data_IF_166053006788
#
_entry.id   IF_166053006788
#
_cell.length_a   1.000
_cell.length_b   1.000
_cell.length_c   1.000
_cell.angle_alpha   90.00
_cell.angle_beta   90.00
_cell.angle_gamma   90.00
#
_symmetry.space_group_name_H-M   'P 1'
#
loop_
_entity.id
_entity.type
_entity.pdbx_description
1 polymer ?
#
# COMPACT_ATOMS: atom_id res chain seq x y z
N UNK A 1 -13.72 -23.42 24.58
CA UNK A 1 -14.08 -22.23 25.58
C UNK A 1 -12.70 -21.84 24.83
N UNK A 2 -12.96 -20.82 23.62
CA UNK A 2 -11.62 -20.33 22.89
C UNK A 2 -12.25 -18.68 22.57
N UNK A 3 -11.64 -17.57 23.73
CA UNK A 3 -11.88 -16.05 23.46
C UNK A 3 -10.66 -15.84 23.21
N UNK A 4 -10.63 -15.73 21.43
CA UNK A 4 -10.16 -15.21 20.50
C UNK A 4 -10.24 -14.27 19.12
N UNK A 5 -10.61 -12.76 19.37
CA UNK A 5 -10.60 -12.06 19.71
C UNK A 5 -9.59 -11.72 18.32
N UNK A 6 -10.21 -10.53 17.39
CA UNK A 6 -9.25 -9.78 16.35
C UNK A 6 -8.19 -9.93 16.95
N UNK A 7 -7.45 -9.59 18.31
CA UNK A 7 -6.02 -9.48 18.70
C UNK A 7 -5.26 -10.38 18.72
N UNK A 8 -5.66 -12.10 19.21
CA UNK A 8 -5.01 -12.75 18.56
C UNK A 8 -4.71 -13.06 17.33
N UNK A 9 -5.39 -12.92 16.21
CA UNK A 9 -4.88 -13.24 15.05
C UNK A 9 -3.90 -11.88 14.52
N UNK A 10 -3.38 -11.10 15.16
CA UNK A 10 -2.48 -10.30 14.84
C UNK A 10 -1.51 -10.32 15.82
N UNK A 11 -1.48 -11.24 17.01
CA UNK A 11 -0.57 -11.27 17.70
C UNK A 11 -0.09 -12.68 17.75
N UNK A 12 -0.27 -13.83 17.16
CA UNK A 12 0.51 -14.90 16.98
C UNK A 12 1.48 -15.10 15.82
N UNK A 13 2.28 -14.07 15.54
CA UNK A 13 3.08 -14.36 14.50
C UNK A 13 4.37 -13.49 15.61
N UNK A 14 4.30 -13.74 16.90
CA UNK A 14 5.14 -13.02 17.58
C UNK A 14 5.25 -14.10 18.65
N UNK A 15 6.01 -15.41 18.66
CA UNK A 15 6.81 -15.84 19.51
C UNK A 15 8.15 -15.66 19.99
N UNK A 16 8.27 -15.43 21.57
CA UNK A 16 9.38 -15.39 22.73
C UNK A 16 10.78 -15.07 21.54
N UNK A 17 11.48 -14.31 22.09
CA UNK A 17 12.55 -14.76 22.59
C UNK A 17 13.38 -13.79 23.53
N UNK A 18 13.43 -13.64 24.82
CA UNK A 18 14.07 -12.49 25.93
C UNK A 18 15.64 -13.03 25.63
N UNK A 19 16.34 -12.00 26.18
CA UNK A 19 17.58 -11.88 26.20
C UNK A 19 18.66 -10.76 25.40
N UNK A 20 18.73 -9.98 26.40
CA UNK A 20 19.97 -9.16 26.05
C UNK A 20 20.27 -7.43 25.28
N UNK A 21 20.19 -6.63 26.09
CA UNK A 21 20.38 -4.93 25.16
C UNK A 21 21.15 -4.82 24.83
N UNK A 22 21.83 -5.11 23.46
CA UNK A 22 22.96 -4.54 23.11
C UNK A 22 22.81 -3.10 22.12
N UNK A 23 23.13 -1.99 21.99
CA UNK A 23 22.67 -0.83 20.91
C UNK A 23 22.15 -1.58 19.70
N UNK A 24 20.78 -1.26 19.19
CA UNK A 24 20.13 -1.89 18.29
C UNK A 24 20.23 -1.12 16.98
N UNK A 25 21.44 -1.44 16.09
CA UNK A 25 21.14 -0.69 14.42
C UNK A 25 19.66 -0.91 14.10
N UNK A 26 19.31 -0.18 13.40
CA UNK A 26 17.52 -0.43 12.92
C UNK A 26 17.19 -1.67 11.78
N UNK A 27 16.93 -2.22 12.84
CA UNK A 27 16.76 -3.56 12.02
C UNK A 27 16.65 -3.29 10.91
N UNK A 28 16.81 -3.69 9.58
CA UNK A 28 16.81 -4.15 7.94
C UNK A 28 15.68 -5.24 8.03
N UNK A 29 14.23 -4.82 7.48
CA UNK A 29 13.15 -5.97 7.36
C UNK A 29 13.77 -6.86 6.63
N UNK A 30 14.12 -8.26 7.01
CA UNK A 30 14.27 -9.19 6.23
C UNK A 30 13.29 -9.87 4.86
N UNK A 31 13.62 -9.46 3.98
CA UNK A 31 12.92 -10.15 2.46
C UNK A 31 12.12 -11.23 2.58
N UNK A 32 11.23 -11.76 2.56
CA UNK A 32 10.53 -13.36 2.80
C UNK A 32 11.67 -14.31 1.47
N UNK A 33 12.16 -13.66 0.35
CA UNK A 33 12.62 -14.05 -0.85
C UNK A 33 13.88 -13.87 -0.63
N UNK A 34 14.93 -14.74 -0.88
CA UNK A 34 16.37 -14.96 -1.32
C UNK A 34 15.97 -14.00 -2.91
N UNK A 35 17.07 -12.98 -3.08
CA UNK A 35 17.01 -12.20 -4.45
C UNK A 35 18.15 -11.40 -4.25
N UNK A 36 18.42 -10.58 -5.68
CA UNK A 36 19.63 -9.84 -5.69
C UNK A 36 19.55 -8.53 -4.85
N UNK A 37 20.64 -8.32 -4.06
CA UNK A 37 20.61 -7.14 -3.14
C UNK A 37 22.45 -6.27 -3.72
N UNK A 38 21.90 -5.04 -4.52
CA UNK A 38 22.87 -4.39 -4.59
C UNK A 38 23.67 -4.05 -3.76
N UNK A 39 25.43 -3.92 -3.99
CA UNK A 39 26.15 -3.31 -2.53
C UNK A 39 25.66 -1.56 -2.83
N UNK A 40 25.45 -1.25 -1.54
CA UNK A 40 25.66 0.50 -1.47
C UNK A 40 26.68 0.57 -0.44
N UNK A 41 27.28 2.20 -1.10
CA UNK A 41 28.21 2.50 -0.18
C UNK A 41 27.98 3.36 1.12
N UNK A 42 28.62 2.89 2.25
CA UNK A 42 27.79 3.13 3.47
C UNK A 42 27.70 4.88 3.78
N UNK A 43 28.88 5.51 3.33
CA UNK A 43 28.58 7.09 3.00
C UNK A 43 27.52 7.91 2.28
N UNK A 44 27.14 7.05 1.30
CA UNK A 44 25.82 7.45 0.97
C UNK A 44 24.25 6.95 1.45
N UNK A 45 23.76 8.24 1.75
CA UNK A 45 22.25 7.52 2.08
C UNK A 45 21.38 7.73 1.07
N UNK A 46 20.47 6.89 0.58
CA UNK A 46 18.78 7.09 0.58
C UNK A 46 17.91 7.92 1.35
N UNK A 47 17.40 8.85 1.27
CA UNK A 47 16.72 9.30 2.37
C UNK A 47 15.34 8.90 2.00
N UNK A 48 14.39 9.49 2.28
CA UNK A 48 12.99 9.29 2.36
C UNK A 48 12.96 10.50 0.52
N UNK A 49 11.51 10.53 -0.04
CA UNK A 49 11.69 11.19 -1.05
C UNK A 49 11.29 12.81 -0.94
N UNK A 50 12.30 13.32 -1.67
CA UNK A 50 12.30 14.92 -1.21
C UNK A 50 12.70 15.41 0.03
N UNK A 51 13.71 14.31 0.86
CA UNK A 51 13.50 14.38 2.52
C UNK A 51 12.31 14.80 3.30
N UNK A 52 10.77 13.71 2.75
CA UNK A 52 9.73 14.07 3.31
C UNK A 52 9.22 12.71 3.76
N UNK A 53 8.21 12.61 5.08
CA UNK A 53 8.20 11.83 5.18
C UNK A 53 6.61 11.38 4.39
N UNK A 54 6.97 9.85 3.72
CA UNK A 54 5.53 9.26 2.86
C UNK A 54 4.33 9.23 3.85
N UNK A 55 3.12 9.87 3.38
CA UNK A 55 1.99 9.69 3.85
C UNK A 55 0.90 8.85 2.75
N UNK A 56 0.28 7.73 3.44
CA UNK A 56 -1.02 7.05 2.43
C UNK A 56 -2.15 6.47 2.93
N UNK A 57 -3.24 6.29 2.38
CA UNK A 57 -4.28 6.00 2.92
C UNK A 57 -4.89 4.67 2.09
N UNK A 58 -4.68 3.42 2.62
CA UNK A 58 -5.33 2.59 1.88
C UNK A 58 -6.08 1.53 2.67
N UNK A 59 -7.37 2.09 1.46
CA UNK A 59 -8.53 1.66 1.90
C UNK A 59 -9.12 0.24 1.12
N UNK A 60 -9.45 -0.38 1.92
CA UNK A 60 -10.39 -1.97 1.90
C UNK A 60 -11.72 -1.84 1.65
N UNK A 61 -12.09 -3.16 1.07
CA UNK A 61 -13.22 -3.30 0.86
C UNK A 61 -13.85 -3.06 0.32
N UNK A 62 -13.60 -1.66 -0.65
CA UNK A 62 -14.11 -1.26 -1.24
C UNK A 62 -14.68 -1.42 -2.98
N UNK A 63 -15.52 -1.21 -3.45
CA UNK A 63 -16.76 -1.63 -4.25
C UNK A 63 -17.38 0.02 -5.40
N UNK A 64 -18.08 -1.54 -6.63
CA UNK A 64 -19.08 0.12 -7.16
C UNK A 64 -20.19 -0.56 -6.84
N UNK A 65 -20.96 0.50 -5.84
CA UNK A 65 -22.58 0.13 -5.74
C UNK A 65 -22.90 -0.78 -4.45
N UNK A 66 -22.31 -1.75 -4.67
CA UNK A 66 -22.42 -2.97 -3.79
C UNK A 66 -21.98 -2.69 -2.08
N UNK A 67 -22.59 -2.36 -1.61
CA UNK A 67 -22.36 -2.50 0.19
C UNK A 67 -21.34 -4.22 0.64
N UNK A 68 -20.41 -4.01 0.66
CA UNK A 68 -20.09 -5.22 0.60
C UNK A 68 -20.54 -5.88 1.85
N UNK A 69 -20.74 -5.52 3.41
CA UNK A 69 -21.26 -5.75 4.40
C UNK A 69 -22.50 -6.50 4.84
N UNK A 70 -23.30 -5.84 3.55
CA UNK A 70 -24.55 -6.12 3.49
C UNK A 70 -24.65 -7.65 3.16
N UNK A 71 -23.81 -8.11 2.11
CA UNK A 71 -23.92 -9.47 1.56
C UNK A 71 -22.85 -10.42 2.21
N UNK A 72 -21.75 -9.78 2.49
CA UNK A 72 -20.66 -10.46 2.97
C UNK A 72 -21.22 -11.14 4.64
N UNK A 73 -21.63 -10.54 5.21
CA UNK A 73 -21.82 -10.86 6.71
C UNK A 73 -22.97 -11.94 7.25
N UNK A 74 -24.00 -11.98 6.14
CA UNK A 74 -24.89 -13.29 6.17
C UNK A 74 -24.29 -14.52 6.12
N UNK A 75 -23.01 -14.53 5.09
CA UNK A 75 -22.34 -15.96 4.32
C UNK A 75 -21.31 -16.38 5.71
N UNK A 76 -20.69 -15.08 6.28
CA UNK A 76 -19.53 -15.28 7.42
C UNK A 76 -20.62 -16.12 8.50
N UNK A 77 -21.83 -15.70 8.58
CA UNK A 77 -22.35 -16.15 10.48
C UNK A 77 -23.22 -17.80 9.40
N UNK A 78 -23.36 -17.43 8.60
CA UNK A 78 -23.45 -19.49 7.58
C UNK A 78 -22.53 -20.28 7.90
N UNK A 79 -20.99 -19.67 7.91
CA UNK A 79 -19.83 -20.58 8.42
C UNK A 79 -19.77 -20.64 9.29
N UNK A 80 -19.14 -19.25 10.48
CA UNK A 80 -19.03 -19.52 11.50
C UNK A 80 -19.58 -18.75 12.58
N UNK A 81 -19.85 -19.48 14.04
CA UNK A 81 -20.70 -19.13 15.08
C UNK A 81 -19.90 -17.77 15.66
N UNK A 82 -19.51 -16.42 15.28
CA UNK A 82 -18.76 -15.36 15.93
C UNK A 82 -20.00 -14.50 16.44
N UNK A 83 -19.96 -13.95 17.14
CA UNK A 83 -21.07 -13.21 17.86
C UNK A 83 -21.43 -11.57 16.65
N UNK A 84 -20.14 -11.34 16.37
CA UNK A 84 -20.01 -10.18 15.33
C UNK A 84 -20.60 -10.52 14.05
N UNK A 85 -21.01 -12.02 13.62
CA UNK A 85 -21.81 -11.70 12.44
C UNK A 85 -22.97 -12.00 12.73
N UNK A 86 -23.82 -11.91 13.63
CA UNK A 86 -25.56 -12.21 14.24
C UNK A 86 -25.71 -10.74 14.05
N UNK A 87 -25.12 -9.71 13.41
CA UNK A 87 -25.51 -8.17 13.07
C UNK A 87 -26.80 -8.50 11.87
N UNK A 88 -27.63 -7.57 12.56
CA UNK A 88 -28.86 -7.89 11.33
C UNK A 88 -28.83 -6.89 10.27
N UNK A 89 -27.74 -7.45 9.51
CA UNK A 89 -27.31 -7.34 8.08
C UNK A 89 -28.45 -6.71 7.01
N UNK A 90 -30.14 -7.34 7.34
CA UNK A 90 -31.10 -6.77 7.00
C UNK A 90 -31.39 -5.07 6.80
N UNK A 91 -30.76 -4.65 7.94
CA UNK A 91 -31.17 -2.90 8.15
C UNK A 91 -29.99 -2.40 7.73
N UNK A 92 -28.36 -3.10 6.89
CA UNK A 92 -27.36 -2.49 6.26
C UNK A 92 -28.07 -1.98 4.86
N UNK A 93 -27.71 -0.55 4.50
CA UNK A 93 -27.85 -0.32 3.20
C UNK A 93 -27.58 -1.19 1.74
N UNK A 94 -28.46 -1.11 0.74
CA UNK A 94 -27.59 -2.48 -0.30
C UNK A 94 -26.33 -1.75 -0.91
N UNK A 95 -26.07 -0.29 -0.61
CA UNK A 95 -25.60 0.36 -1.47
C UNK A 95 -24.58 1.42 -0.87
N UNK A 96 -23.47 1.68 -1.05
CA UNK A 96 -22.62 2.78 -0.71
C UNK A 96 -22.86 3.71 -2.15
N UNK A 97 -23.68 4.86 -1.75
CA UNK A 97 -23.75 5.31 -2.43
C UNK A 97 -22.50 6.27 -3.64
N UNK A 98 -22.74 6.46 -4.87
CA UNK A 98 -22.10 7.04 -5.62
C UNK A 98 -21.89 9.21 -4.77
N UNK A 99 -23.07 8.99 -4.88
CA UNK A 99 -23.15 10.30 -4.42
C UNK A 99 -21.93 10.57 -2.75
N UNK A 100 -21.60 9.55 -2.02
CA UNK A 100 -20.78 9.64 -1.20
C UNK A 100 -19.25 9.52 -1.60
N UNK A 101 -18.89 8.37 -2.66
CA UNK A 101 -17.95 8.16 -3.58
C UNK A 101 -17.51 9.37 -4.08
N UNK A 102 -18.08 10.56 -4.73
CA UNK A 102 -17.93 11.88 -4.87
C UNK A 102 -17.72 12.75 -3.84
N UNK A 103 -18.38 12.72 -2.96
CA UNK A 103 -17.72 13.77 -1.55
C UNK A 103 -16.50 13.09 -0.88
N UNK A 104 -16.05 12.42 -0.95
CA UNK A 104 -15.34 11.53 -0.46
C UNK A 104 -13.88 11.56 -1.71
N UNK A 105 -13.96 11.62 -2.19
CA UNK A 105 -12.79 11.46 -3.65
C UNK A 105 -12.48 13.32 -3.79
N UNK A 106 -13.58 13.94 -3.87
CA UNK A 106 -13.14 15.40 -4.42
C UNK A 106 -12.94 16.10 -2.93
N UNK A 107 -13.34 15.56 -2.05
CA UNK A 107 -12.71 16.03 -0.05
C UNK A 107 -11.05 15.86 -0.58
N UNK A 108 -10.66 14.54 -0.69
CA UNK A 108 -9.23 13.95 -0.79
C UNK A 108 -8.31 14.70 -1.81
N UNK A 109 -8.93 15.10 -3.29
CA UNK A 109 -8.17 15.73 -3.88
C UNK A 109 -7.82 17.38 -3.62
N UNK A 110 -8.74 18.10 -2.79
CA UNK A 110 -8.76 19.02 -2.55
C UNK A 110 -7.80 19.17 -1.13
N UNK A 111 -7.69 18.11 -0.61
CA UNK A 111 -6.43 18.00 0.52
C UNK A 111 -5.26 17.46 0.29
N UNK A 112 -5.37 17.11 -1.17
CA UNK A 112 -3.72 16.35 -1.51
C UNK A 112 -4.00 14.93 -1.16
N UNK A 113 -4.47 14.36 -0.57
CA UNK A 113 -4.71 12.87 -0.13
C UNK A 113 -4.33 11.58 -1.17
N UNK A 114 -3.55 10.93 -1.44
CA UNK A 114 -3.25 10.10 -2.16
C UNK A 114 -3.48 8.67 -1.25
N UNK A 115 -3.30 7.29 -1.85
CA UNK A 115 -3.27 6.55 -1.26
C UNK A 115 -3.45 5.20 -2.00
N UNK A 116 -4.23 4.10 -1.41
CA UNK A 116 -4.74 2.78 -2.37
C UNK A 116 -6.34 2.43 -2.49
N UNK A 117 -6.97 2.43 -3.45
CA UNK A 117 -8.21 2.21 -3.32
C UNK A 117 -8.74 0.46 -3.41
N UNK A 118 -8.76 -0.23 -2.35
CA UNK A 118 -9.73 -1.59 -3.53
C UNK A 118 -10.75 -1.47 -4.01
N UNK A 119 -10.66 -2.85 -5.53
CA UNK A 119 -12.10 -2.61 -5.52
C UNK A 119 -11.92 -4.23 -5.75
N UNK A 120 -13.02 -4.73 -5.47
CA UNK A 120 -13.42 -6.23 -5.11
C UNK A 120 -14.02 -6.63 -6.28
N UNK A 121 -13.61 -7.20 -7.30
CA UNK A 121 -14.02 -7.46 -8.90
C UNK A 121 -15.78 -8.00 -8.46
N UNK A 122 -15.87 -8.97 -8.09
CA UNK A 122 -17.18 -10.34 -7.70
C UNK A 122 -17.43 -10.15 -6.79
N UNK A 123 -17.95 -8.53 -5.80
CA UNK A 123 -18.25 -8.17 -4.23
C UNK A 123 -19.71 -9.24 -3.82
N UNK A 124 -18.94 -10.17 -2.97
CA UNK A 124 -20.05 -11.07 -2.59
C UNK A 124 -20.76 -11.88 -2.95
N UNK A 125 -20.15 -12.08 -4.50
CA UNK A 125 -20.80 -13.12 -5.31
C UNK A 125 -22.24 -12.69 -5.91
N UNK A 126 -22.10 -10.96 -5.51
CA UNK A 126 -23.28 -10.44 -6.38
C UNK A 126 -23.72 -10.50 -7.61
N UNK A 127 -22.66 -9.93 -7.81
CA UNK A 127 -22.55 -10.31 -9.55
C UNK A 127 -21.18 -9.18 -9.90
N UNK A 128 -20.40 -9.77 -11.30
CA UNK A 128 -19.22 -9.48 -12.04
C UNK A 128 -19.17 -8.13 -12.22
N UNK A 129 -18.30 -6.91 -11.83
CA UNK A 129 -18.32 -5.42 -12.52
C UNK A 129 -17.84 -5.23 -13.63
N UNK A 130 -17.30 -6.14 -14.87
CA UNK A 130 -17.51 -6.29 -16.15
C UNK A 130 -18.42 -7.41 -16.53
N UNK A 131 -19.49 -7.59 -15.93
CA UNK A 131 -20.41 -7.59 -16.75
C UNK A 131 -21.84 -7.60 -16.12
N UNK A 132 -22.62 -7.98 -15.42
CA UNK A 132 -23.58 -7.27 -14.10
C UNK A 132 -23.46 -7.46 -12.92
N UNK A 133 -24.50 -6.66 -11.97
CA UNK A 133 -24.08 -6.63 -10.77
C UNK A 133 -25.61 -6.65 -10.34
N UNK A 134 -26.72 -8.08 -10.27
CA UNK A 134 -27.75 -7.78 -9.70
C UNK A 134 -28.52 -6.59 -9.07
N UNK A 135 -29.60 -6.29 -9.46
CA UNK A 135 -30.42 -5.23 -8.27
C UNK A 135 -29.99 -3.49 -8.78
N UNK A 136 -28.71 -3.49 -9.93
CA UNK A 136 -28.76 -2.34 -10.55
C UNK A 136 -28.91 -2.23 -11.85
N UNK A 137 -29.00 -1.42 -12.52
CA UNK A 137 -28.82 -1.63 -14.16
C UNK A 137 -27.51 -0.67 -14.39
N UNK A 138 -27.02 -1.32 -15.93
CA UNK A 138 -26.09 -1.10 -16.32
C UNK A 138 -25.95 0.17 -16.27
N UNK A 139 -26.46 1.24 -16.59
CA UNK A 139 -26.20 2.72 -16.43
C UNK A 139 -25.76 2.96 -15.48
N UNK A 140 -26.21 2.01 -13.95
CA UNK A 140 -25.81 2.81 -12.81
C UNK A 140 -24.41 1.87 -12.59
N UNK A 141 -24.07 0.68 -13.24
CA UNK A 141 -22.62 0.43 -12.96
C UNK A 141 -21.91 0.94 -13.58
N UNK A 142 -21.95 1.31 -15.20
CA UNK A 142 -21.32 2.27 -15.83
C UNK A 142 -20.84 3.56 -15.07
N UNK A 143 -22.06 3.88 -15.04
CA UNK A 143 -21.50 5.67 -13.73
C UNK A 143 -20.75 5.25 -12.73
N UNK A 144 -20.72 4.02 -12.06
CA UNK A 144 -20.18 4.00 -10.80
C UNK A 144 -18.55 3.72 -11.54
N UNK A 145 -18.19 3.10 -12.68
CA UNK A 145 -17.53 2.43 -12.49
C UNK A 145 -16.02 4.19 -13.36
N UNK A 146 -17.03 4.65 -14.26
CA UNK A 146 -16.70 6.11 -14.32
C UNK A 146 -16.50 7.26 -13.41
N UNK A 147 -17.01 7.29 -12.04
CA UNK A 147 -17.06 7.33 -11.18
C UNK A 147 -15.49 7.45 -10.29
N UNK A 148 -15.23 5.85 -10.50
CA UNK A 148 -14.14 5.42 -10.14
C UNK A 148 -12.42 6.44 -11.03
N UNK A 149 -12.73 5.98 -12.26
CA UNK A 149 -11.73 6.39 -13.28
C UNK A 149 -11.61 8.10 -13.04
N UNK A 150 -13.36 8.88 -12.67
CA UNK A 150 -12.70 10.02 -12.34
C UNK A 150 -11.60 10.74 -11.20
N UNK A 151 -12.22 10.14 -10.25
CA UNK A 151 -12.11 10.48 -8.82
C UNK A 151 -11.11 9.97 -8.09
N UNK A 152 -11.21 8.74 -8.10
CA UNK A 152 -9.64 7.72 -7.86
C UNK A 152 -8.26 7.40 -8.56
N UNK A 153 -8.93 7.00 -9.64
CA UNK A 153 -7.51 6.88 -10.15
C UNK A 153 -6.79 7.79 -10.50
N UNK A 154 -7.22 9.28 -10.72
CA UNK A 154 -5.72 10.33 -10.18
C UNK A 154 -5.15 10.16 -9.43
N UNK A 155 -5.61 10.00 -8.24
CA UNK A 155 -4.89 9.86 -6.67
C UNK A 155 -4.70 8.66 -5.85
N UNK A 156 -4.98 7.90 -6.67
CA UNK A 156 -5.34 6.20 -5.95
C UNK A 156 -4.70 5.50 -6.68
N UNK A 157 -3.78 4.51 -6.47
CA UNK A 157 -4.28 3.06 -6.80
C UNK A 157 -5.18 2.25 -6.82
N UNK A 158 -5.66 1.15 -7.78
CA UNK A 158 -6.67 0.44 -7.82
C UNK A 158 -6.02 -0.85 -7.91
N UNK A 159 -6.47 -1.84 -6.68
CA UNK A 159 -5.98 -2.96 -6.30
C UNK A 159 -7.28 -3.79 -6.12
N UNK A 160 -7.20 -5.08 -7.36
CA UNK A 160 -8.17 -5.96 -6.50
C UNK A 160 -7.86 -6.74 -5.22
N UNK A 161 -9.21 -6.66 -4.31
CA UNK A 161 -8.86 -6.98 -3.13
C UNK A 161 -9.83 -8.73 -3.15
N UNK A 162 -8.57 -9.29 -4.05
CA UNK A 162 -8.98 -10.84 -4.70
C UNK A 162 -10.26 -10.73 -5.18
N UNK A 163 -10.96 -12.03 -5.52
CA UNK A 163 -12.26 -11.89 -6.35
C UNK A 163 -13.76 -11.30 -5.32
N UNK A 164 -13.87 -12.10 -4.52
CA UNK A 164 -15.38 -12.00 -4.06
C UNK A 164 -15.16 -11.44 -2.52
N UNK A 165 -13.97 -11.27 -2.14
CA UNK A 165 -13.76 -10.99 -0.56
C UNK A 165 -14.25 -11.71 0.67
N UNK A 166 -14.93 -13.16 -0.45
CA UNK A 166 -15.71 -14.19 0.59
C UNK A 166 -15.48 -15.37 -0.33
N UNK A 167 -16.25 -16.11 -0.52
CA UNK A 167 -16.22 -17.30 -1.31
C UNK A 167 -14.85 -17.29 -2.29
N UNK A 168 -14.36 -18.77 -2.43
CA UNK A 168 -13.56 -18.58 -3.47
C UNK A 168 -14.11 -19.00 -4.66
N UNK A 169 -14.02 -18.77 -6.06
CA UNK A 169 -14.51 -18.84 -7.37
C UNK A 169 -13.29 -20.64 -7.90
N UNK A 170 -14.28 -21.07 -8.63
CA UNK A 170 -13.74 -21.91 -9.32
C UNK A 170 -13.51 -20.82 -10.32
N UNK A 171 -11.95 -20.79 -11.37
CA UNK A 171 -11.83 -19.85 -12.63
C UNK A 171 -12.33 -20.30 -13.27
N UNK A 172 -12.60 -21.89 -13.64
CA UNK A 172 -12.73 -22.50 -14.85
C UNK A 172 -14.32 -22.01 -15.33
N UNK A 173 -15.11 -22.23 -14.55
CA UNK A 173 -16.29 -21.82 -14.46
C UNK A 173 -17.13 -20.70 -14.02
N UNK A 174 -16.33 -19.73 -13.22
CA UNK A 174 -16.59 -18.11 -12.70
C UNK A 174 -17.61 -18.61 -11.53
N UNK A 175 -18.06 -19.97 -10.89
CA UNK A 175 -19.08 -19.83 -9.87
C UNK A 175 -18.26 -19.91 -8.61
N UNK A 176 -18.93 -19.77 -7.40
CA UNK A 176 -17.87 -20.00 -6.30
C UNK A 176 -18.19 -21.79 -5.56
N UNK A 177 -17.25 -22.22 -5.22
CA UNK A 177 -17.24 -23.46 -5.11
C UNK A 177 -18.63 -23.44 -4.34
N UNK A 178 -19.10 -24.84 -3.99
CA UNK A 178 -20.84 -24.86 -3.44
C UNK A 178 -20.44 -24.78 -1.77
N UNK A 179 -19.81 -25.77 -1.30
CA UNK A 179 -18.71 -25.49 -0.22
C UNK A 179 -18.60 -24.32 0.35
N UNK A 180 -18.97 -23.84 1.84
CA UNK A 180 -17.93 -22.68 2.33
C UNK A 180 -17.55 -22.95 3.76
N UNK A 181 -16.24 -22.73 3.85
CA UNK A 181 -15.56 -22.57 5.10
C UNK A 181 -14.48 -22.45 5.04
N UNK A 182 -13.78 -22.59 5.87
CA UNK A 182 -11.95 -22.19 6.24
C UNK A 182 -11.15 -22.05 4.62
N UNK A 183 -11.24 -23.60 4.02
CA UNK A 183 -10.87 -23.89 3.06
C UNK A 183 -11.22 -22.94 1.45
N UNK A 184 -11.99 -22.83 1.79
CA UNK A 184 -13.10 -22.14 0.53
C UNK A 184 -13.58 -20.37 0.88
N UNK A 185 -12.72 -20.04 1.39
CA UNK A 185 -13.05 -18.52 2.06
C UNK A 185 -11.84 -17.81 1.65
N UNK A 186 -11.68 -17.12 0.82
CA UNK A 186 -10.64 -15.95 0.34
C UNK A 186 -10.38 -15.11 1.63
N UNK A 187 -10.81 -14.89 2.91
CA UNK A 187 -10.59 -14.56 4.39
C UNK A 187 -10.03 -14.97 4.96
N UNK A 188 -9.65 -16.53 4.58
CA UNK A 188 -8.81 -17.40 5.55
C UNK A 188 -7.91 -18.51 4.94
N UNK A 189 -8.48 -19.48 4.58
CA UNK A 189 -7.18 -20.92 4.57
C UNK A 189 -6.86 -21.09 3.02
N UNK A 190 -7.96 -20.48 2.00
CA UNK A 190 -7.90 -21.06 0.46
C UNK A 190 -6.59 -21.32 0.13
N UNK A 191 -5.32 -20.48 0.71
CA UNK A 191 -4.10 -20.50 -0.09
C UNK A 191 -3.31 -21.34 0.42
N UNK A 192 -3.80 -22.11 1.69
CA UNK A 192 -2.96 -22.86 2.61
C UNK A 192 -2.43 -24.44 1.21
N UNK A 193 -1.24 -24.38 1.49
CA UNK A 193 -0.15 -24.85 0.30
C UNK A 193 -0.49 -25.46 -0.91
N UNK A 194 -0.88 -24.13 -1.62
CA UNK A 194 -0.60 -23.75 -2.89
C UNK A 194 0.25 -23.29 -3.30
N UNK A 195 0.72 -23.39 -4.96
CA UNK A 195 1.51 -23.53 -5.06
C UNK A 195 1.31 -21.54 -5.44
N UNK A 196 3.34 -20.73 -5.91
CA UNK A 196 3.08 -19.43 -6.30
C UNK A 196 1.51 -19.39 -7.74
N UNK A 197 1.93 -20.47 -8.62
CA UNK A 197 1.11 -20.37 -10.05
C UNK A 197 -0.25 -20.65 -9.59
N UNK A 198 -1.01 -21.48 -9.12
CA UNK A 198 -2.25 -21.44 -8.57
C UNK A 198 -2.63 -20.33 -7.84
N UNK A 199 -2.14 -19.67 -7.11
CA UNK A 199 -2.58 -18.21 -6.38
C UNK A 199 -2.48 -17.49 -7.39
N UNK A 200 -1.27 -17.30 -8.46
CA UNK A 200 -1.16 -16.24 -9.48
C UNK A 200 -2.33 -16.52 -10.72
N UNK A 201 -3.02 -17.54 -10.51
CA UNK A 201 -3.82 -17.92 -11.43
C UNK A 201 -5.24 -17.12 -11.10
N UNK A 202 -5.45 -17.87 -9.97
CA UNK A 202 -6.97 -17.01 -9.40
C UNK A 202 -6.46 -15.33 -8.98
N UNK A 203 -5.10 -14.89 -8.72
CA UNK A 203 -5.20 -13.25 -9.13
C UNK A 203 -4.99 -12.50 -10.38
N UNK A 204 -4.81 -13.32 -11.55
CA UNK A 204 -5.38 -13.22 -12.46
C UNK A 204 -6.54 -12.99 -13.53
N UNK A 205 -7.54 -13.97 -12.38
CA UNK A 205 -8.66 -13.97 -12.51
C UNK A 205 -9.86 -12.45 -12.29
N UNK A 206 -9.17 -12.32 -10.52
CA UNK A 206 -9.05 -10.87 -10.12
C UNK A 206 -8.98 -9.58 -11.06
N UNK A 207 -7.89 -9.38 -11.13
CA UNK A 207 -6.90 -8.52 -12.29
C UNK A 207 -7.14 -8.27 -13.92
N UNK A 208 -8.34 -9.44 -14.25
CA UNK A 208 -8.74 -9.54 -15.40
C UNK A 208 -10.17 -8.61 -15.64
N UNK A 209 -10.67 -9.54 -14.70
CA UNK A 209 -12.14 -8.00 -14.18
C UNK A 209 -12.10 -6.86 -14.08
N UNK A 210 -11.13 -6.34 -13.52
CA UNK A 210 -10.59 -5.24 -13.56
C UNK A 210 -10.26 -4.18 -14.95
N UNK A 211 -9.29 -5.07 -15.58
CA UNK A 211 -8.64 -4.71 -17.22
C UNK A 211 -9.96 -5.22 -17.98
N UNK A 212 -11.04 -5.64 -17.53
CA UNK A 212 -12.14 -5.54 -18.51
C UNK A 212 -13.04 -3.98 -18.58
N UNK A 213 -12.98 -3.30 -17.58
CA UNK A 213 -13.61 -2.04 -17.08
C UNK A 213 -12.31 -1.24 -17.13
N UNK A 214 -11.04 -1.42 -17.90
CA UNK A 214 -10.01 -0.30 -18.39
C UNK A 214 -9.77 0.42 -16.81
N UNK A 215 -9.78 -0.40 -15.43
CA UNK A 215 -9.42 0.30 -14.27
C UNK A 215 -7.84 -0.31 -14.40
N UNK A 216 -6.73 0.94 -14.33
CA UNK A 216 -5.48 0.50 -14.05
C UNK A 216 -4.94 -0.06 -12.83
N UNK A 217 -4.22 -1.12 -12.95
CA UNK A 217 -3.88 -1.78 -11.54
C UNK A 217 -2.52 -2.53 -11.84
N UNK A 218 -1.44 -2.12 -10.66
CA UNK A 218 -0.21 -2.70 -10.79
C UNK A 218 0.30 -3.41 -9.52
N UNK A 219 -0.83 -3.69 -8.23
CA UNK A 219 -0.72 -4.36 -7.49
C UNK A 219 -2.03 -4.97 -6.85
N UNK A 220 -2.14 -5.83 -5.66
CA UNK A 220 -2.97 -6.86 -5.00
C UNK A 220 -3.07 -5.94 -3.96
N UNK A 221 -4.39 -6.27 -3.28
CA UNK A 221 -4.37 -6.71 -1.93
C UNK A 221 -5.02 -8.21 -0.93
N UNK A 222 -4.79 -8.22 0.07
CA UNK A 222 -4.86 -9.57 0.46
C UNK A 222 -5.69 -9.27 1.26
N UNK A 223 -7.23 -10.20 1.70
CA UNK A 223 -8.25 -9.93 2.70
C UNK A 223 -7.95 -10.81 3.76
N UNK A 224 -8.13 -10.42 4.75
CA UNK A 224 -7.97 -11.64 5.86
C UNK A 224 -6.65 -12.58 5.97
N UNK A 225 -6.94 -13.66 5.90
CA UNK A 225 -6.04 -14.25 6.06
C UNK A 225 -5.17 -14.93 4.47
N UNK A 226 -5.40 -14.30 4.00
CA UNK A 226 -5.05 -14.82 2.09
C UNK A 226 -3.28 -14.57 2.44
N UNK A 227 -2.49 -15.66 1.73
CA UNK A 227 -1.23 -15.40 1.95
C UNK A 227 -0.71 -16.15 2.87
N UNK A 228 -1.06 -16.07 3.94
CA UNK A 228 -0.34 -15.75 5.65
C UNK A 228 0.56 -16.92 5.69
N UNK A 229 0.56 -17.62 5.35
CA UNK A 229 1.08 -19.28 5.52
C UNK A 229 1.64 -19.38 4.30
N UNK A 230 1.80 -18.47 3.19
CA UNK A 230 2.77 -19.26 2.12
C UNK A 230 3.48 -17.80 1.26
N UNK A 231 3.34 -16.95 2.34
CA UNK A 231 4.13 -15.95 1.55
C UNK A 231 5.20 -15.91 1.03
N UNK A 232 6.31 -16.75 0.36
CA UNK A 232 7.14 -16.32 -0.48
C UNK A 232 6.34 -17.07 -1.95
N UNK A 233 5.12 -17.91 -1.50
CA UNK A 233 4.42 -18.06 -2.41
C UNK A 233 3.67 -16.83 -3.17
N UNK A 234 2.85 -16.19 -2.32
CA UNK A 234 2.34 -15.11 -2.27
C UNK A 234 2.81 -13.96 -3.45
N UNK A 235 4.05 -13.62 -2.77
CA UNK A 235 5.12 -12.76 -3.63
C UNK A 235 5.44 -12.98 -4.90
N UNK A 236 5.69 -14.25 -5.63
CA UNK A 236 5.97 -14.84 -6.38
C UNK A 236 4.74 -15.06 -7.65
N UNK A 237 3.42 -15.13 -6.54
CA UNK A 237 2.38 -14.98 -7.47
C UNK A 237 1.53 -13.66 -7.80
N UNK A 238 2.19 -12.43 -6.85
CA UNK A 238 1.89 -10.92 -7.39
C UNK A 238 2.46 -10.86 -8.14
N UNK A 239 3.99 -11.16 -8.05
CA UNK A 239 5.36 -10.65 -9.71
C UNK A 239 4.63 -11.07 -10.92
N UNK A 240 3.97 -12.43 -10.98
CA UNK A 240 3.61 -12.87 -12.20
C UNK A 240 2.51 -12.59 -12.63
N UNK A 241 1.55 -12.28 -11.83
CA UNK A 241 0.01 -12.08 -11.88
C UNK A 241 -0.19 -10.53 -13.10
N UNK A 242 0.68 -9.22 -11.82
CA UNK A 242 0.60 -8.24 -12.25
C UNK A 242 1.36 -7.73 -13.33
N UNK A 243 2.50 -8.73 -13.96
CA UNK A 243 3.09 -8.44 -14.78
C UNK A 243 2.40 -9.19 -16.20
N UNK A 244 1.94 -10.32 -15.98
CA UNK A 244 0.97 -10.95 -17.02
C UNK A 244 -0.19 -10.06 -17.63
N UNK A 245 -0.74 -9.66 -16.57
CA UNK A 245 -2.33 -8.99 -16.79
C UNK A 245 -1.89 -7.25 -17.83
N UNK A 246 -0.84 -6.71 -16.69
CA UNK A 246 -0.96 -5.12 -16.82
C UNK A 246 0.33 -5.20 -16.95
N UNK A 247 1.44 -5.78 -17.27
CA UNK A 247 2.98 -5.15 -17.74
C UNK A 247 3.42 -4.34 -16.51
N UNK A 248 2.95 -4.73 -15.39
CA UNK A 248 3.56 -3.73 -14.23
C UNK A 248 5.10 -3.83 -14.10
N UNK A 249 5.76 -2.79 -14.03
CA UNK A 249 7.17 -2.56 -13.59
C UNK A 249 7.55 -3.48 -12.46
N UNK A 250 6.25 -2.81 -11.65
CA UNK A 250 7.54 -2.61 -10.25
C UNK A 250 5.55 -3.47 -9.53
N UNK A 251 5.28 -4.62 -9.83
CA UNK A 251 4.18 -5.06 -8.97
C UNK A 251 4.13 -5.24 -7.32
N UNK A 252 3.34 -4.91 -6.25
CA UNK A 252 3.24 -4.71 -5.34
C UNK A 252 2.30 -4.79 -4.59
N UNK A 253 1.97 -5.23 -3.42
CA UNK A 253 1.00 -5.84 -2.62
C UNK A 253 0.71 -4.95 -1.21
N UNK A 254 -0.23 -4.96 -0.87
CA UNK A 254 -0.65 -4.83 0.91
C UNK A 254 -0.86 -6.24 1.27
N UNK A 255 -0.26 -6.67 2.57
CA UNK A 255 -0.47 -7.87 3.67
C UNK A 255 -0.26 -7.62 4.61
N UNK A 256 0.58 -6.62 5.22
CA UNK A 256 1.18 -6.64 6.04
C UNK A 256 1.10 -5.61 7.23
N UNK A 257 0.00 -5.53 8.21
CA UNK A 257 -0.29 -4.32 9.06
C UNK A 257 0.38 -4.62 10.65
N UNK A 258 1.19 -3.85 10.82
CA UNK A 258 1.87 -3.18 12.26
C UNK A 258 1.17 -2.10 13.20
N UNK A 259 0.11 -1.88 13.81
CA UNK A 259 -0.63 -1.15 14.34
C UNK A 259 -0.27 -0.32 15.83
N UNK A 260 0.57 -1.56 15.97
CA UNK A 260 1.29 -1.21 17.48
C UNK A 260 3.15 -1.18 17.70
N UNK A 261 3.65 -1.29 18.70
CA UNK A 261 4.87 -1.40 19.12
C UNK A 261 5.96 -0.75 17.78
N UNK A 262 7.28 -1.31 17.96
CA UNK A 262 8.47 -0.59 17.27
C UNK A 262 8.72 -1.72 16.32
N UNK A 263 8.11 -2.46 15.59
CA UNK A 263 8.50 -3.16 14.50
C UNK A 263 8.13 -2.03 13.19
N UNK A 264 9.56 -2.37 12.13
CA UNK A 264 9.51 -1.17 11.46
C UNK A 264 8.04 -1.91 10.12
N UNK A 265 7.60 -0.51 9.51
CA UNK A 265 6.46 -0.07 8.68
C UNK A 265 7.18 -0.15 7.43
N UNK A 266 8.51 0.68 7.54
CA UNK A 266 9.26 0.82 5.96
C UNK A 266 8.38 -0.34 5.22
N UNK A 267 8.15 -0.26 3.51
CA UNK A 267 8.24 -1.18 2.47
C UNK A 267 9.01 -2.13 2.56
N UNK A 268 9.29 -3.54 1.90
CA UNK A 268 9.82 -4.52 1.95
C UNK A 268 9.85 -4.60 0.68
N UNK A 269 11.71 -4.58 -0.70
CA UNK A 269 11.64 -5.71 -1.35
C UNK A 269 11.45 -7.16 -1.07
N UNK A 270 10.38 -8.28 -1.37
CA UNK A 270 10.79 -9.31 -1.37
C UNK A 270 11.49 -10.02 -2.11
N UNK A 271 11.46 -9.73 -3.26
CA UNK A 271 12.38 -10.50 -4.20
C UNK A 271 12.48 -9.38 -5.38
N UNK A 272 14.14 -9.65 -5.82
CA UNK A 272 14.59 -9.32 -7.14
C UNK A 272 15.30 -9.98 -7.70
N UNK A 273 15.42 -9.79 -9.24
CA UNK A 273 16.34 -10.04 -9.95
C UNK A 273 16.28 -9.89 -11.13
N UNK A 274 17.68 -10.11 -11.86
CA UNK A 274 17.75 -9.63 -13.41
C UNK A 274 17.93 -8.03 -13.54
N UNK A 275 18.75 -7.95 -12.26
CA UNK A 275 18.85 -5.97 -12.19
C UNK A 275 19.93 -5.03 -13.05
N UNK A 276 20.74 -6.47 -13.65
CA UNK A 276 21.32 -6.26 -14.89
C UNK A 276 21.13 -5.96 -16.01
N UNK A 277 20.06 -6.91 -16.66
CA UNK A 277 19.05 -6.96 -17.32
C UNK A 277 18.47 -5.90 -17.83
N UNK A 278 18.02 -6.39 -18.99
CA UNK A 278 16.49 -4.81 -19.67
C UNK A 278 15.30 -4.86 -19.48
N UNK A 279 15.21 -6.26 -18.75
CA UNK A 279 13.92 -6.51 -17.79
C UNK A 279 13.80 -6.95 -16.77
N UNK A 280 14.20 -5.80 -15.17
CA UNK A 280 14.57 -6.36 -14.23
C UNK A 280 13.06 -6.79 -13.68
N UNK A 281 13.42 -7.80 -12.65
CA UNK A 281 12.16 -8.13 -12.26
C UNK A 281 12.45 -7.67 -10.21
N UNK A 282 11.11 -7.04 -9.55
CA UNK A 282 11.19 -7.02 -8.15
C UNK A 282 9.80 -7.31 -7.72
N UNK A 283 9.55 -7.74 -6.43
CA UNK A 283 7.81 -7.33 -6.17
C UNK A 283 8.20 -6.86 -4.52
N UNK A 284 7.62 -6.03 -4.13
CA UNK A 284 7.53 -4.82 -3.17
C UNK A 284 6.16 -5.24 -1.85
N UNK A 285 6.56 -5.46 -0.93
CA UNK A 285 5.38 -5.68 0.19
C UNK A 285 5.26 -4.09 0.67
N UNK A 286 4.01 -3.44 0.60
CA UNK A 286 3.55 -2.51 1.07
C UNK A 286 3.27 -2.32 2.58
N UNK A 287 3.68 -2.04 3.81
CA UNK A 287 3.17 -2.31 5.32
C UNK A 287 2.23 -0.89 5.96
N UNK A 288 0.96 -1.73 6.30
CA UNK A 288 0.49 -0.16 7.03
C UNK A 288 0.64 -0.07 8.75
N UNK A 289 0.54 0.90 8.76
CA UNK A 289 0.85 1.14 10.25
C UNK A 289 -0.19 2.12 11.27
N UNK A 290 -1.41 1.68 10.47
CA UNK A 290 -2.44 1.90 11.96
C UNK A 290 -3.24 0.17 11.85
N UNK A 291 -4.33 0.10 12.70
CA UNK A 291 -5.23 -0.98 12.70
C UNK A 291 -6.39 -0.09 12.30
N UNK A 292 -7.78 -0.54 12.17
CA UNK A 292 -8.76 0.22 11.72
C UNK A 292 -9.73 0.62 12.55
N UNK A 293 -9.33 1.42 12.53
CA UNK A 293 -9.79 3.35 13.98
C UNK A 293 -10.58 4.40 13.46
N UNK A 294 -11.31 4.18 12.13
CA UNK A 294 -11.83 5.01 11.69
C UNK A 294 -13.31 4.22 11.85
N UNK A 295 -13.56 3.36 11.97
CA UNK A 295 -14.60 2.78 12.27
C UNK A 295 -14.74 0.98 11.50
N UNK A 296 -14.91 0.50 12.49
CA UNK A 296 -14.35 -1.13 11.92
C UNK A 296 -15.10 -1.62 10.86
N UNK A 297 -14.14 -2.64 10.17
CA UNK A 297 -15.10 -2.99 8.87
C UNK A 297 -16.27 -3.49 8.58
N UNK A 298 -16.72 -4.06 9.67
CA UNK A 298 -18.29 -4.33 9.91
C UNK A 298 -19.47 -3.66 10.48
N UNK A 299 -18.91 -2.43 10.75
CA UNK A 299 -19.68 -1.27 11.53
C UNK A 299 -19.99 -1.43 12.96
N UNK A 300 -19.12 -2.80 13.96
CA UNK A 300 -19.58 -2.85 15.06
C UNK A 300 -18.46 -1.92 16.26
N UNK A 301 -17.94 -1.20 15.52
CA UNK A 301 -16.71 0.11 16.70
C UNK A 301 -17.05 1.26 15.58
N UNK A 302 -17.17 2.28 16.50
CA UNK A 302 -17.26 3.51 15.86
C UNK A 302 -16.48 4.07 16.13
N UNK A 303 -14.41 3.32 15.81
CA UNK A 303 -13.41 3.74 15.84
C UNK A 303 -12.84 4.51 16.73
N UNK A 304 -11.82 4.48 16.59
CA UNK A 304 -10.64 5.63 17.63
C UNK A 304 -9.80 6.69 17.01
N UNK A 305 -10.54 7.89 17.24
CA UNK A 305 -9.50 8.91 16.43
C UNK A 305 -8.36 9.63 17.61
N UNK A 306 -8.17 9.29 18.61
CA UNK A 306 -6.87 9.69 19.39
C UNK A 306 -5.81 8.44 19.26
N UNK A 307 -5.79 7.48 18.71
CA UNK A 307 -5.06 6.63 18.54
C UNK A 307 -4.25 6.90 17.29
N UNK A 308 -4.89 7.78 15.99
CA UNK A 308 -3.86 7.96 15.27
C UNK A 308 -3.56 8.94 15.41
N UNK A 309 -3.78 10.08 16.21
CA UNK A 309 -3.17 11.37 16.48
C UNK A 309 -4.06 11.89 17.97
N UNK A 310 -3.25 11.89 18.77
CA UNK A 310 -4.23 13.16 20.34
C UNK A 310 -4.78 14.65 19.57
N UNK A 311 -5.73 14.89 20.66
CA UNK A 311 -5.94 16.35 20.23
C UNK A 311 -4.78 17.50 20.61
N UNK A 312 -4.04 17.48 21.57
CA UNK A 312 -3.07 18.26 21.73
C UNK A 312 -1.20 17.96 20.83
N UNK A 313 -1.95 17.32 19.61
CA UNK A 313 -1.02 16.78 18.80
C UNK A 313 0.67 16.04 19.32
N UNK A 314 0.38 15.56 20.19
CA UNK A 314 1.50 15.12 21.00
C UNK A 314 1.87 13.95 20.72
N UNK A 315 0.94 13.26 20.36
CA UNK A 315 1.19 10.92 20.63
C UNK A 315 0.21 10.85 19.39
N UNK A 316 0.09 9.13 19.67
CA UNK A 316 -0.28 8.61 18.73
C UNK A 316 0.28 7.85 17.94
N UNK A 317 -0.19 6.72 16.93
CA UNK A 317 0.51 5.91 16.83
C UNK A 317 1.37 6.95 14.83
N UNK A 318 0.67 7.79 14.24
CA UNK A 318 1.02 8.85 13.27
C UNK A 318 2.18 9.18 13.49
N UNK A 319 2.48 9.77 15.11
CA UNK A 319 3.17 10.71 15.63
C UNK A 319 4.81 9.61 15.78
N UNK A 320 4.65 8.97 16.14
CA UNK A 320 5.38 8.07 16.44
C UNK A 320 6.25 7.40 15.07
N UNK A 321 5.10 6.92 14.23
CA UNK A 321 5.72 6.41 12.94
C UNK A 321 6.44 7.61 12.18
N UNK A 322 5.75 8.94 11.95
CA UNK A 322 6.09 9.99 11.40
C UNK A 322 7.63 10.33 11.76
N UNK A 323 7.73 10.48 13.50
CA UNK A 323 8.66 11.21 13.81
C UNK A 323 9.85 10.45 13.54
N UNK A 324 10.11 8.64 13.62
CA UNK A 324 11.45 7.94 13.39
C UNK A 324 11.22 7.96 11.86
N UNK A 325 10.62 8.81 10.34
CA UNK A 325 10.48 8.87 9.64
C UNK A 325 10.87 7.73 8.83
N UNK A 326 9.65 7.09 8.89
CA UNK A 326 8.68 5.91 8.57
C UNK A 326 8.06 6.49 7.47
N UNK A 327 7.56 5.51 6.22
CA UNK A 327 6.44 5.75 5.71
C UNK A 327 5.20 5.33 6.61
N UNK A 328 4.38 6.04 6.71
CA UNK A 328 3.26 6.23 7.74
C UNK A 328 1.54 6.38 6.88
N UNK A 329 1.70 4.77 6.80
CA UNK A 329 0.29 4.42 6.16
C UNK A 329 -0.23 4.06 6.83
N UNK A 330 -1.75 4.85 6.85
CA UNK A 330 -3.10 4.34 7.50
C UNK A 330 -3.71 3.31 6.82
N UNK A 331 -4.63 2.60 7.43
CA UNK A 331 -5.57 1.26 6.94
C UNK A 331 -6.83 1.71 7.54
N UNK A 332 -7.99 1.28 6.74
CA UNK A 332 -9.07 1.62 7.06
C UNK A 332 -9.84 0.73 5.80
N UNK A 333 -11.21 0.76 5.93
CA UNK A 333 -12.26 -0.22 5.20
C UNK A 333 -13.09 0.98 4.85
N UNK A 334 -13.82 0.51 3.68
CA UNK A 334 -14.62 1.50 2.97
C UNK A 334 -15.96 1.49 3.78
N UNK A 335 -16.13 0.39 3.77
CA UNK A 335 -17.45 0.03 5.13
C UNK A 335 -17.65 0.87 6.13
N UNK A 336 -16.49 0.84 6.90
CA UNK A 336 -16.25 1.90 7.71
C UNK A 336 -16.37 3.32 7.63
N UNK A 337 -15.72 3.08 6.74
CA UNK A 337 -15.16 5.07 6.39
C UNK A 337 -17.11 5.49 5.88
N UNK A 338 -17.85 4.69 5.24
CA UNK A 338 -19.51 5.56 5.52
C UNK A 338 -20.13 4.75 6.32
N UNK A 339 -19.90 3.48 7.20
CA UNK A 339 -20.44 3.25 8.32
C UNK A 339 -22.01 3.62 8.57
N UNK A 340 -22.75 2.81 7.03
CA UNK A 340 -24.11 2.40 7.25
C UNK A 340 -24.46 3.83 6.89
N UNK A 341 -23.85 5.28 6.54
CA UNK A 341 -24.96 6.28 6.19
C UNK A 341 -24.49 7.03 7.15
N UNK A 342 -23.84 6.99 7.98
CA UNK A 342 -23.49 8.09 9.42
C UNK A 342 -21.97 8.60 9.36
N UNK A 343 -21.63 7.95 7.99
CA UNK A 343 -20.09 8.81 7.72
C UNK A 343 -18.84 9.08 9.13
N UNK A 344 -19.04 8.27 9.85
CA UNK A 344 -18.36 8.21 11.03
C UNK A 344 -16.68 8.30 10.43
N UNK A 345 -16.51 7.07 9.89
CA UNK A 345 -14.88 6.80 9.99
C UNK A 345 -14.62 8.57 8.99
N UNK A 346 -15.48 8.66 7.94
CA UNK A 346 -14.90 9.93 7.19
C UNK A 346 -14.44 10.77 7.87
N UNK A 347 -15.44 11.31 9.29
CA UNK A 347 -14.97 12.42 9.89
C UNK A 347 -13.82 12.16 10.38
N UNK A 348 -13.67 10.99 11.07
CA UNK A 348 -12.27 10.57 11.83
C UNK A 348 -11.10 10.59 10.71
N UNK A 349 -11.47 10.59 9.46
CA UNK A 349 -10.33 10.53 8.94
C UNK A 349 -10.23 11.89 8.60
N UNK A 350 -10.95 12.99 8.54
CA UNK A 350 -10.97 14.57 7.87
C UNK A 350 -10.29 15.09 9.41
N UNK A 351 -10.41 14.72 10.42
CA UNK A 351 -10.26 15.35 11.32
C UNK A 351 -8.54 15.09 11.64
N UNK A 352 -8.08 13.15 11.60
CA UNK A 352 -7.00 13.25 11.00
C UNK A 352 -5.84 13.91 10.47
N UNK A 353 -6.66 13.78 9.27
CA UNK A 353 -5.87 14.69 8.03
C UNK A 353 -5.71 16.26 8.55
N UNK A 354 -6.71 16.75 9.23
CA UNK A 354 -6.27 18.31 9.58
C UNK A 354 -5.15 18.27 10.32
N UNK A 355 -5.20 17.46 11.74
CA UNK A 355 -4.45 17.22 12.95
C UNK A 355 -2.65 17.32 12.56
N UNK A 356 -2.80 16.17 11.60
CA UNK A 356 -1.35 15.45 11.63
C UNK A 356 -0.89 16.90 10.40
N UNK A 357 -1.62 17.95 9.34
CA UNK A 357 -1.44 18.89 8.72
C UNK A 357 -0.78 20.28 9.73
N UNK A 358 -1.46 20.31 10.84
CA UNK A 358 -1.37 21.16 11.82
C UNK A 358 0.09 20.95 12.83
N UNK A 359 0.36 19.17 12.45
CA UNK A 359 1.33 19.26 13.36
C UNK A 359 3.03 18.95 12.37
N UNK A 360 2.73 18.46 11.25
CA UNK A 360 4.00 18.29 10.26
C UNK A 360 3.97 18.68 9.03
N UNK A 361 5.09 19.61 8.81
CA UNK A 361 4.94 20.45 7.52
C UNK A 361 6.41 19.13 6.07
N UNK A 362 6.51 18.30 6.64
CA UNK A 362 7.06 17.29 6.15
C UNK A 362 6.65 16.28 5.52
N UNK A 363 5.02 16.46 5.53
CA UNK A 363 4.44 15.09 4.81
C UNK A 363 4.83 14.96 3.28
N UNK A 364 4.56 13.70 2.76
CA UNK A 364 4.58 13.67 0.92
C UNK A 364 3.09 12.60 1.15
N UNK A 365 2.03 12.92 1.06
CA UNK A 365 1.05 12.24 0.20
C UNK A 365 1.24 11.48 -0.67
N UNK A 366 1.20 9.99 -0.81
CA UNK A 366 1.89 8.81 -1.98
C UNK A 366 1.17 8.34 -2.31
N UNK A 367 0.97 7.52 -3.75
CA UNK A 367 -0.32 6.15 -4.17
C UNK A 367 1.50 4.99 -3.53
N UNK A 368 0.24 3.66 -3.41
CA UNK A 368 1.41 2.87 -2.91
C UNK A 368 2.31 2.65 -3.37
N UNK A 369 2.36 2.83 -5.35
CA UNK A 369 2.94 2.37 -6.45
C UNK A 369 3.91 3.35 -6.47
N UNK A 370 3.62 4.84 -6.38
CA UNK A 370 4.86 5.72 -5.90
C UNK A 370 5.84 5.07 -5.13
N UNK A 371 5.41 4.80 -3.59
CA UNK A 371 5.81 4.54 -2.78
C UNK A 371 6.93 3.20 -2.82
N UNK A 372 6.01 1.74 -3.57
CA UNK A 372 6.92 0.80 -4.58
C UNK A 372 7.87 1.15 -5.07
N UNK A 373 7.93 1.80 -5.89
CA UNK A 373 8.76 2.45 -7.46
C UNK A 373 10.14 2.82 -6.05
N UNK A 374 9.40 3.93 -5.36
CA UNK A 374 10.72 4.32 -4.30
C UNK A 374 11.53 3.46 -4.27
N UNK A 375 10.84 2.66 -2.98
CA UNK A 375 11.72 1.68 -2.15
C UNK A 375 12.51 0.38 -3.21
N UNK A 376 12.12 0.18 -4.44
CA UNK A 376 12.40 -0.75 -5.01
C UNK A 376 13.60 0.35 -5.26
N UNK A 377 13.92 1.32 -6.26
CA UNK A 377 15.23 1.62 -6.17
C UNK A 377 16.41 2.24 -5.24
N UNK A 378 15.57 2.59 -3.74
CA UNK A 378 16.18 3.02 -2.83
C UNK A 378 16.88 1.61 -2.24
N UNK A 379 16.42 0.41 -2.72
CA UNK A 379 16.96 -0.61 -2.05
C UNK A 379 18.02 -1.37 -2.90
N UNK A 380 17.56 -1.23 -4.56
CA UNK A 380 18.11 -1.71 -5.58
C UNK A 380 19.06 -1.19 -6.64
N UNK A 381 19.06 0.10 -6.15
CA UNK A 381 20.34 0.97 -6.74
C UNK A 381 21.39 0.46 -6.00
N UNK A 382 22.70 0.33 -7.17
CA UNK A 382 23.86 0.24 -6.76
C UNK A 382 24.83 0.89 -6.45
N UNK A 383 25.48 1.45 -5.40
CA UNK A 383 25.96 2.76 -5.07
C UNK A 383 27.24 2.96 -4.74
N UNK A 384 28.32 3.28 -5.70
CA UNK A 384 29.67 3.20 -5.69
C UNK A 384 29.78 4.93 -5.23
N UNK A 385 31.21 4.92 -4.58
CA UNK A 385 32.14 6.05 -4.67
C UNK A 385 33.55 6.28 -4.49
N UNK A 386 33.80 6.97 -5.35
CA UNK A 386 35.23 7.36 -5.11
C UNK A 386 35.24 8.62 -5.06
N UNK A 387 35.69 9.13 -4.24
CA UNK A 387 36.23 10.50 -3.83
C UNK A 387 35.18 11.56 -4.06
N UNK A 388 34.55 12.42 -4.71
CA UNK A 388 34.00 13.10 -4.97
C UNK A 388 32.61 12.81 -5.79
N UNK A 389 33.20 11.59 -6.63
CA UNK A 389 31.84 11.27 -7.67
C UNK A 389 31.21 9.88 -6.93
N UNK A 390 29.92 9.81 -7.29
CA UNK A 390 28.94 8.66 -6.68
C UNK A 390 28.32 8.03 -7.93
N UNK A 391 28.32 6.95 -8.07
CA UNK A 391 28.23 6.25 -9.51
C UNK A 391 26.86 5.62 -8.90
N UNK A 392 25.72 5.61 -9.50
CA UNK A 392 24.77 4.82 -9.37
C UNK A 392 24.01 4.08 -10.44
N UNK A 393 23.93 2.56 -10.39
CA UNK A 393 23.41 2.07 -11.50
C UNK A 393 21.90 1.23 -10.76
N UNK A 394 21.02 2.15 -11.91
CA UNK A 394 19.51 1.81 -11.22
C UNK A 394 18.87 1.34 -12.17
N UNK A 395 18.19 -0.22 -11.55
CA UNK A 395 17.32 -1.01 -12.36
C UNK A 395 15.99 -0.12 -12.86
N UNK A 396 15.62 0.51 -11.72
CA UNK A 396 14.40 1.39 -12.07
C UNK A 396 14.50 2.51 -12.18
N UNK A 397 13.57 3.59 -12.92
CA UNK A 397 13.52 4.70 -13.09
C UNK A 397 13.02 4.98 -11.40
N UNK A 398 13.45 6.24 -11.08
CA UNK A 398 12.82 7.00 -9.57
C UNK A 398 12.21 8.43 -9.93
N UNK A 399 11.30 9.11 -9.89
CA UNK A 399 11.50 10.25 -9.28
C UNK A 399 11.58 10.60 -7.88
N UNK A 400 12.23 11.73 -8.00
CA UNK A 400 12.29 12.59 -6.96
C UNK A 400 13.46 11.94 -5.90
N UNK A 401 14.40 10.63 -6.53
CA UNK A 401 15.30 10.49 -5.85
C UNK A 401 16.34 11.24 -5.04
N UNK A 402 16.20 10.87 -3.86
CA UNK A 402 16.98 12.25 -2.50
C UNK A 402 17.96 11.39 -1.74
N UNK A 403 19.23 11.56 -2.27
CA UNK A 403 20.09 11.29 -1.55
C UNK A 403 21.21 12.35 -0.76
N UNK A 404 21.58 11.85 0.67
CA UNK A 404 22.38 12.60 1.41
C UNK A 404 24.13 12.01 1.08
N UNK A 405 24.79 13.02 0.75
CA UNK A 405 26.19 12.90 0.59
C UNK A 405 27.19 13.75 1.21
N UNK A 406 28.57 12.98 2.02
CA UNK A 406 29.20 13.92 2.54
C UNK A 406 30.11 14.90 1.14
N UNK A 407 30.32 16.22 1.80
CA UNK A 407 30.70 17.27 0.85
C UNK A 407 32.23 17.81 1.09
N UNK A 408 32.86 18.19 0.61
CA UNK A 408 33.39 19.72 0.86
C UNK A 408 33.07 20.82 0.87
N UNK A 409 33.50 22.21 1.16
CA UNK A 409 32.62 23.15 1.44
C UNK A 409 32.80 23.74 -0.29
N UNK A 410 31.47 24.62 -0.40
CA UNK A 410 30.86 25.28 -1.42
C UNK A 410 31.18 24.59 -2.85
N UNK A 411 30.54 23.22 -2.87
CA UNK A 411 30.56 22.48 -4.44
C UNK A 411 29.33 22.63 -5.21
N UNK A 412 29.16 22.73 -6.17
CA UNK A 412 28.16 22.85 -6.98
C UNK A 412 27.87 21.21 -7.33
N UNK A 413 26.79 20.96 -7.21
CA UNK A 413 26.37 19.16 -7.92
C UNK A 413 25.80 18.89 -9.40
N UNK A 414 26.78 18.31 -9.65
CA UNK A 414 26.00 18.11 -11.20
C UNK A 414 25.79 16.56 -11.05
N UNK A 415 24.70 16.40 -12.31
CA UNK A 415 24.44 14.71 -12.43
C UNK A 415 24.49 14.50 -13.88
N UNK A 416 25.63 13.32 -14.45
CA UNK A 416 26.00 12.92 -15.98
C UNK A 416 24.81 11.72 -15.53
N UNK A 417 24.37 11.83 -16.66
CA UNK A 417 23.06 10.76 -16.77
C UNK A 417 22.59 10.70 -18.46
N UNK A 418 22.57 9.26 -19.30
CA UNK A 418 22.55 9.28 -20.82
C UNK A 418 22.52 10.38 -21.81
N UNK A 419 24.38 10.40 -21.48
CA UNK A 419 25.27 11.56 -21.95
C UNK A 419 24.72 12.90 -21.68
N UNK A 420 23.46 13.47 -20.88
CA UNK A 420 23.53 14.83 -20.92
C UNK A 420 23.49 14.80 -19.16
N UNK A 421 24.28 16.60 -18.85
CA UNK A 421 24.70 17.26 -17.47
C UNK A 421 23.57 18.05 -17.30
N UNK A 422 23.02 17.53 -16.17
CA UNK A 422 22.52 18.99 -15.32
C UNK A 422 22.71 18.67 -14.02
N UNK A 423 22.89 20.58 -13.59
CA UNK A 423 23.65 21.42 -12.39
C UNK A 423 22.28 21.16 -11.50
N UNK A 424 22.50 21.36 -10.55
CA UNK A 424 21.23 21.05 -9.74
C UNK A 424 21.21 22.25 -8.67
N UNK A 425 20.22 23.12 -8.70
CA UNK A 425 20.28 24.13 -8.40
C UNK A 425 19.77 24.64 -6.34
N UNK A 426 20.64 25.14 -5.99
CA UNK A 426 20.75 24.94 -4.46
C UNK A 426 19.23 25.86 -3.66
N UNK A 427 18.91 25.40 -2.85
CA UNK A 427 17.58 25.76 -2.44
C UNK A 427 18.06 26.11 -0.50
N UNK A 428 17.32 26.83 -0.26
CA UNK A 428 17.71 27.58 1.33
C UNK A 428 17.25 26.39 2.23
N UNK A 429 16.46 25.77 2.34
CA UNK A 429 15.63 24.12 3.59
C UNK A 429 15.48 22.82 2.52
N UNK A 430 15.23 22.11 3.61
CA UNK A 430 15.34 20.91 3.05
C UNK A 430 13.76 20.60 2.80
N UNK A 431 12.96 21.38 3.50
CA UNK A 431 11.55 21.55 2.63
C UNK A 431 11.25 22.44 1.52
N UNK A 432 12.09 22.85 0.87
CA UNK A 432 12.65 23.60 -0.46
C UNK A 432 12.34 22.42 -1.42
N UNK A 433 13.16 21.17 -1.45
CA UNK A 433 13.56 20.24 -2.33
C UNK A 433 12.65 19.78 -2.97
N UNK A 434 13.31 19.73 -4.70
CA UNK A 434 12.29 19.70 -5.66
C UNK A 434 12.90 18.70 -6.45
N UNK A 435 12.95 17.61 -7.63
CA UNK A 435 13.24 17.55 -8.75
C UNK A 435 14.60 18.43 -9.08
N UNK A 436 15.57 17.79 -9.12
CA UNK A 436 16.56 19.20 -10.06
C UNK A 436 17.26 20.17 -8.86
N UNK A 437 16.93 19.68 -7.56
CA UNK A 437 17.38 20.73 -6.41
C UNK A 437 18.40 19.54 -5.52
N UNK A 438 19.04 20.57 -4.58
CA UNK A 438 20.26 20.51 -3.46
C UNK A 438 19.76 21.42 -2.53
N UNK A 439 20.18 20.99 -1.12
CA UNK A 439 19.97 21.53 -0.08
C UNK A 439 21.31 21.44 1.00
N UNK A 440 22.63 23.09 1.33
CA UNK A 440 23.49 21.94 1.88
C UNK A 440 23.15 22.99 3.30
N UNK A 441 24.09 21.52 3.94
CA UNK A 441 24.19 21.69 5.53
C UNK A 441 25.44 21.13 5.86
N UNK A 442 26.53 22.31 6.68
CA UNK A 442 28.05 21.96 7.12
C UNK A 442 28.69 21.43 6.34
N UNK A 443 29.10 19.92 6.33
CA UNK A 443 29.44 19.02 5.64
C UNK A 443 29.16 17.63 4.45
N UNK A 444 27.31 17.94 4.74
CA UNK A 444 26.63 17.31 3.91
C UNK A 444 25.95 18.31 2.90
N UNK A 445 25.42 17.33 1.96
CA UNK A 445 24.31 17.85 0.53
C UNK A 445 22.91 17.01 0.51
N UNK A 446 22.12 17.37 0.70
CA UNK A 446 21.16 16.31 0.31
C UNK A 446 20.39 16.91 -1.03
N UNK A 447 20.83 16.19 -2.08
CA UNK A 447 20.54 16.46 -3.47
C UNK A 447 19.36 15.23 -3.69
N UNK A 448 18.42 15.98 -4.55
CA UNK A 448 17.27 15.48 -4.84
C UNK A 448 16.43 15.83 -6.54
N UNK A 449 16.74 14.63 -7.49
CA UNK A 449 16.40 14.85 -8.47
C UNK A 449 15.79 13.00 -9.51
N UNK A 450 15.65 13.55 -10.30
CA UNK A 450 15.09 12.54 -11.48
C UNK A 450 16.18 11.05 -11.97
N UNK A 451 16.19 9.92 -10.66
CA UNK A 451 17.00 9.16 -11.35
C UNK A 451 16.50 8.18 -12.50
N UNK A 452 17.05 8.49 -13.49
CA UNK A 452 16.21 7.30 -14.67
C UNK A 452 17.21 5.99 -14.70
N UNK A 453 16.45 4.68 -15.30
CA UNK A 453 17.12 3.52 -15.04
C UNK A 453 18.00 4.22 -16.29
N UNK A 454 19.47 2.69 -15.30
CA UNK A 454 21.09 2.66 -16.31
C UNK A 454 22.02 3.85 -15.04
N UNK A 455 22.73 3.82 -15.47
CA UNK A 455 23.74 4.80 -15.08
C UNK A 455 24.22 5.85 -14.75
N UNK A 456 23.95 6.52 -13.93
CA UNK A 456 24.31 7.90 -13.29
C UNK A 456 25.18 8.46 -12.37
N UNK A 457 25.87 9.52 -12.85
CA UNK A 457 27.16 10.04 -11.94
C UNK A 457 26.61 11.44 -11.53
N UNK A 458 26.62 11.24 -10.08
CA UNK A 458 27.08 12.60 -9.10
C UNK A 458 28.31 12.83 -8.65
N UNK A 459 28.11 14.09 -8.97
CA UNK A 459 29.60 14.99 -8.65
C UNK A 459 29.20 15.90 -7.90
N UNK A 460 30.09 16.11 -6.37
CA UNK A 460 29.87 17.06 -5.78
C UNK A 460 31.76 17.96 -5.68
#
# INVERSE_FOLDING_TARGET
>A
MWRDTRRGFLATSGAAMLGASLGVAPHRAIAQMPGERPKQDAAVKVLNPRNRVPVSLIIDDSTCLVNLNRFAIPQFAAAWNYERYFQDWRKMPLEIPDSFVRRFGEWCAEHGVKGKYSIVPYPACVGRLDREVPGWTSKELVASIDLVHELMVPNWDIHPEMVTHTRVIDIKTGHPYPHFGDEYCENWRWTDGKSADEIADYMRYALTILKNIDLPCEGITTPGGFGNRVLPELSQATLQACRDIYKAGIPHYFRHLYGEGDRSVAPRVEYASGLDADDPKCVVSIIGCTGDWTGGWDCSDRGHLDRFITPDLSSGRMVDVITRGEPALMVCHWTGIHFNGEEVGFEIFREVVRRLHARFDNLLWMKNSEIARYWAAKELTRIERVENQVTLTAPFACPAFTLRLPTGTDSSITIVSNGATATLKRVASALSLTSGTYYAKEREVVACFDLPKGVSNVNV
#
